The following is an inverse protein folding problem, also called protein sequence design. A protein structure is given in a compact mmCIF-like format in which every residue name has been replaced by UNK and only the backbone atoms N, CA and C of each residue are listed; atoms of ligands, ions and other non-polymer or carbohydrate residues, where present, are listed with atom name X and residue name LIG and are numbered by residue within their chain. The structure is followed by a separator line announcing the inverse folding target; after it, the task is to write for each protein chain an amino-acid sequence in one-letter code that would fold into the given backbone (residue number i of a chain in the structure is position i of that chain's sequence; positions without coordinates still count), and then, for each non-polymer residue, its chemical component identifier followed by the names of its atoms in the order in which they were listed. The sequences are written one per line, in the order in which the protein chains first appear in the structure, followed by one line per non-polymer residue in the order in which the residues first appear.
data_IF_014760524430
#
_entry.id   IF_014760524430
#
_cell.length_a   1.000
_cell.length_b   1.000
_cell.length_c   1.000
_cell.angle_alpha   90.00
_cell.angle_beta   90.00
_cell.angle_gamma   90.00
#
_symmetry.space_group_name_H-M   'P 1'
#
loop_
_entity.id
_entity.type
_entity.pdbx_description
1 polymer ?
#
# COMPACT_ATOMS: atom_id res chain seq x y z
N UNK A 1 -17.51 -51.99 9.65
CA UNK A 1 -16.82 -51.35 8.66
C UNK A 1 -16.06 -50.42 8.83
N UNK A 2 -14.83 -51.05 9.34
CA UNK A 2 -13.67 -49.92 10.03
C UNK A 2 -12.86 -49.88 8.61
N UNK A 3 -12.31 -48.51 8.62
CA UNK A 3 -11.54 -47.90 7.43
C UNK A 3 -10.27 -48.31 7.53
N UNK A 4 -9.26 -48.66 6.81
CA UNK A 4 -8.25 -49.28 6.51
C UNK A 4 -7.42 -48.15 6.33
N UNK A 5 -6.40 -47.27 6.75
CA UNK A 5 -4.99 -46.32 6.47
C UNK A 5 -4.31 -47.08 5.72
N UNK A 6 -3.76 -46.67 5.01
CA UNK A 6 -1.74 -47.00 4.01
C UNK A 6 -1.68 -45.99 3.88
N UNK A 7 0.02 -45.57 4.28
CA UNK A 7 0.66 -44.96 4.72
C UNK A 7 1.63 -44.64 3.09
N UNK A 8 2.39 -43.49 2.96
CA UNK A 8 2.94 -43.15 1.13
C UNK A 8 4.29 -43.37 1.55
N UNK A 9 4.89 -44.37 0.40
CA UNK A 9 6.84 -44.16 0.35
C UNK A 9 6.97 -43.16 -0.64
N UNK A 10 7.90 -42.57 -0.27
CA UNK A 10 8.54 -41.41 -1.12
C UNK A 10 9.96 -42.26 -1.89
N UNK A 11 10.28 -42.38 -3.06
CA UNK A 11 11.32 -42.69 -3.54
C UNK A 11 12.10 -41.82 -4.16
N UNK A 12 13.15 -41.67 -3.80
CA UNK A 12 14.32 -40.80 -4.30
C UNK A 12 15.21 -41.53 -4.77
N UNK A 13 15.10 -41.31 -6.55
CA UNK A 13 15.94 -41.79 -7.16
C UNK A 13 16.97 -40.74 -7.93
N UNK A 14 18.18 -40.79 -6.98
CA UNK A 14 19.06 -40.10 -7.86
C UNK A 14 19.91 -40.57 -9.19
N UNK A 15 19.46 -39.83 -10.61
CA UNK A 15 20.93 -40.62 -11.50
C UNK A 15 21.83 -39.27 -11.46
N UNK A 16 23.36 -39.22 -11.84
CA UNK A 16 23.70 -38.52 -12.05
C UNK A 16 24.42 -39.06 -13.58
N UNK A 17 24.34 -38.28 -14.91
CA UNK A 17 24.46 -38.05 -16.12
C UNK A 17 25.31 -37.14 -16.53
N UNK A 18 26.85 -38.20 -16.74
CA UNK A 18 28.00 -37.50 -17.10
C UNK A 18 27.94 -37.51 -18.28
N UNK A 19 28.08 -36.53 -18.92
CA UNK A 19 28.30 -35.27 -20.61
C UNK A 19 29.48 -34.67 -20.95
N UNK A 20 30.21 -35.76 -20.87
CA UNK A 20 31.41 -34.82 -22.47
C UNK A 20 31.71 -33.65 -22.35
N UNK A 21 33.04 -33.46 -22.22
CA UNK A 21 33.48 -32.25 -22.48
C UNK A 21 33.77 -32.27 -23.91
N UNK A 22 32.69 -30.98 -24.68
CA UNK A 22 33.17 -30.44 -25.73
C UNK A 22 33.20 -28.87 -25.88
N UNK A 23 35.12 -28.81 -26.13
CA UNK A 23 36.09 -27.83 -26.32
C UNK A 23 35.02 -26.15 -27.31
N UNK A 24 34.26 -25.51 -26.70
CA UNK A 24 34.29 -24.26 -27.71
C UNK A 24 35.02 -23.00 -27.20
N UNK A 25 35.94 -23.03 -28.49
CA UNK A 25 36.94 -22.10 -28.79
C UNK A 25 36.37 -20.29 -28.77
N UNK A 26 36.11 -19.79 -27.66
CA UNK A 26 35.32 -18.53 -27.80
C UNK A 26 36.55 -16.99 -27.99
N UNK A 27 35.89 -17.06 -29.34
CA UNK A 27 36.46 -15.72 -30.11
C UNK A 27 36.97 -14.65 -29.02
N UNK A 28 37.72 -13.84 -28.15
CA UNK A 28 37.79 -13.20 -28.03
C UNK A 28 37.27 -11.55 -28.41
N UNK A 29 36.31 -11.20 -28.27
CA UNK A 29 35.51 -10.08 -28.84
C UNK A 29 35.74 -8.85 -27.94
N UNK A 30 36.46 -8.14 -27.85
CA UNK A 30 37.02 -6.43 -27.48
C UNK A 30 35.61 -6.40 -26.45
N UNK A 31 36.25 -6.08 -25.20
CA UNK A 31 35.48 -5.26 -24.15
C UNK A 31 35.39 -3.49 -25.13
N UNK A 32 34.50 -4.12 -25.09
CA UNK A 32 33.61 -2.19 -25.61
C UNK A 32 33.52 -1.87 -24.26
N UNK A 33 34.41 -1.13 -23.29
CA UNK A 33 33.89 -0.54 -22.05
C UNK A 33 32.15 0.20 -22.40
N UNK A 34 31.67 -0.70 -21.61
CA UNK A 34 30.04 0.13 -21.63
C UNK A 34 30.31 1.11 -20.11
N UNK A 35 30.71 2.25 -20.74
CA UNK A 35 30.64 3.56 -20.53
C UNK A 35 29.45 3.17 -18.96
N UNK A 36 29.20 2.85 -18.10
CA UNK A 36 28.23 2.19 -17.01
C UNK A 36 28.09 4.38 -16.93
N UNK A 37 26.63 4.68 -17.62
CA UNK A 37 25.99 5.89 -17.22
C UNK A 37 25.48 5.29 -15.52
N UNK A 38 25.98 5.29 -14.71
CA UNK A 38 25.41 5.53 -13.73
C UNK A 38 23.71 6.04 -13.28
N UNK A 39 23.09 5.83 -14.18
CA UNK A 39 21.63 6.27 -13.61
C UNK A 39 21.59 6.45 -11.77
N UNK A 40 22.06 7.65 -11.52
CA UNK A 40 22.14 8.54 -9.90
C UNK A 40 20.00 8.25 -9.82
N UNK A 41 19.51 6.68 -9.71
CA UNK A 41 18.05 7.15 -9.08
C UNK A 41 18.10 8.02 -7.32
N UNK A 42 17.78 8.61 -7.55
CA UNK A 42 17.94 9.55 -6.82
C UNK A 42 16.28 9.15 -5.83
N UNK A 43 16.52 8.31 -4.54
CA UNK A 43 15.28 7.72 -3.96
C UNK A 43 14.59 8.81 -2.69
N UNK A 44 15.27 10.19 -3.13
CA UNK A 44 14.64 11.28 -2.10
C UNK A 44 13.50 11.49 -2.54
N UNK A 45 12.21 11.08 -2.07
CA UNK A 45 11.10 11.56 -2.30
C UNK A 45 10.81 13.11 -1.99
N UNK A 46 10.68 13.82 -3.03
CA UNK A 46 10.79 14.93 -2.61
C UNK A 46 10.21 15.36 -1.19
N UNK A 47 10.35 15.74 -0.37
CA UNK A 47 9.42 16.42 0.97
C UNK A 47 8.35 17.29 0.21
N UNK A 48 7.04 16.93 0.11
CA UNK A 48 6.17 17.57 -0.27
C UNK A 48 6.07 19.24 0.80
N UNK A 49 6.08 20.23 0.49
CA UNK A 49 5.90 21.17 1.02
C UNK A 49 4.03 21.51 1.41
N UNK A 50 3.63 20.88 2.48
CA UNK A 50 2.35 20.74 2.70
C UNK A 50 1.84 22.51 3.04
N UNK A 51 2.27 23.51 2.50
CA UNK A 51 1.29 24.59 2.56
C UNK A 51 1.26 25.31 0.86
N UNK A 52 -0.05 25.72 1.06
CA UNK A 52 -0.10 26.66 -0.01
C UNK A 52 0.92 28.29 0.06
N UNK A 53 0.99 28.42 -1.41
CA UNK A 53 1.88 29.68 -1.50
C UNK A 53 1.73 30.72 -0.53
N UNK A 54 0.40 31.46 -0.83
CA UNK A 54 0.03 32.42 0.48
C UNK A 54 0.15 32.18 2.26
N UNK A 55 0.71 30.84 2.55
CA UNK A 55 0.89 30.66 3.59
C UNK A 55 2.47 30.70 3.95
N UNK A 56 3.10 30.49 2.78
CA UNK A 56 4.90 30.87 3.03
C UNK A 56 5.28 32.35 2.85
N UNK A 57 4.44 33.07 2.14
CA UNK A 57 4.76 34.77 2.23
C UNK A 57 3.99 35.01 3.44
N UNK A 58 2.91 34.59 3.98
CA UNK A 58 2.97 35.02 5.30
C UNK A 58 3.05 34.51 6.70
N UNK A 59 3.97 33.33 6.71
CA UNK A 59 4.89 33.08 7.68
C UNK A 59 6.27 32.97 7.58
N UNK A 60 6.86 34.91 8.25
CA UNK A 60 8.29 34.83 8.45
C UNK A 60 8.65 33.65 8.96
N UNK A 61 8.41 33.22 10.21
CA UNK A 61 9.10 32.30 10.86
C UNK A 61 8.15 30.57 11.05
N UNK A 62 9.14 29.74 11.15
CA UNK A 62 8.69 28.08 10.84
C UNK A 62 7.78 27.97 11.73
N UNK A 63 7.93 28.25 13.22
CA UNK A 63 7.11 28.07 14.49
C UNK A 63 5.92 28.51 14.06
N UNK A 64 5.47 29.36 13.40
CA UNK A 64 3.93 29.82 13.25
C UNK A 64 3.20 29.09 12.12
N UNK A 65 3.58 28.33 11.25
CA UNK A 65 3.27 27.09 10.35
C UNK A 65 3.11 26.11 11.25
N UNK A 66 3.62 25.70 12.45
CA UNK A 66 4.26 24.61 13.25
C UNK A 66 2.79 24.40 13.98
N UNK A 67 2.46 25.67 14.89
CA UNK A 67 1.54 25.88 15.60
C UNK A 67 -0.28 26.24 14.96
N UNK A 68 0.19 26.49 13.43
CA UNK A 68 -1.52 26.32 13.08
C UNK A 68 -1.72 24.84 12.81
N UNK A 69 -0.36 23.85 12.51
CA UNK A 69 -0.57 22.69 11.98
C UNK A 69 -1.07 22.32 13.47
N UNK A 70 -0.60 22.34 14.58
CA UNK A 70 -1.23 21.83 16.07
C UNK A 70 -2.83 22.56 16.03
N UNK A 71 -3.25 23.45 15.97
CA UNK A 71 -4.06 24.29 15.75
C UNK A 71 -5.26 23.07 14.92
N UNK A 72 -4.32 23.27 13.88
CA UNK A 72 -5.33 22.32 13.31
C UNK A 72 -5.55 20.95 13.40
N UNK A 73 -4.68 20.03 14.03
CA UNK A 73 -5.09 18.30 14.66
C UNK A 73 -5.35 18.49 15.83
N UNK A 74 -5.83 19.73 16.52
CA UNK A 74 -6.09 19.99 17.76
C UNK A 74 -7.95 19.77 17.41
N UNK A 75 -8.72 20.05 16.26
CA UNK A 75 -9.94 20.37 15.35
C UNK A 75 -10.65 19.67 14.40
N UNK A 76 -9.28 18.85 14.04
CA UNK A 76 -9.25 17.46 13.55
C UNK A 76 -10.09 16.58 13.98
N UNK A 77 -11.30 15.61 13.57
CA UNK A 77 -11.59 14.49 14.26
C UNK A 77 -10.66 13.38 14.24
N UNK A 78 -10.31 12.76 15.24
CA UNK A 78 -9.21 11.71 15.23
C UNK A 78 -9.03 10.82 13.85
N UNK A 79 -10.27 10.42 13.33
CA UNK A 79 -9.89 9.63 11.69
C UNK A 79 -10.78 10.54 10.90
N UNK A 80 -10.83 11.02 9.99
CA UNK A 80 -12.01 11.16 8.65
C UNK A 80 -12.37 10.06 8.31
N UNK A 81 -13.56 10.53 8.08
CA UNK A 81 -14.73 9.16 7.71
C UNK A 81 -14.59 8.75 6.53
N UNK A 82 -14.49 7.48 6.24
CA UNK A 82 -14.51 6.99 4.79
C UNK A 82 -15.71 7.58 3.65
N UNK A 83 -15.73 7.58 2.76
CA UNK A 83 -16.84 7.45 1.50
C UNK A 83 -17.96 6.52 1.79
N UNK A 84 -17.50 5.18 2.13
CA UNK A 84 -18.20 4.01 2.45
C UNK A 84 -18.77 4.46 4.08
N UNK A 85 -18.47 4.82 4.68
CA UNK A 85 -19.24 5.29 5.91
C UNK A 85 -20.08 6.67 5.88
N UNK A 86 -19.59 7.20 4.89
CA UNK A 86 -20.61 8.41 4.75
C UNK A 86 -21.55 8.16 4.10
N UNK A 87 -21.52 6.68 2.85
CA UNK A 87 -22.60 6.54 2.33
C UNK A 87 -23.54 5.71 3.09
N UNK A 88 -23.12 4.78 3.54
CA UNK A 88 -23.57 3.92 4.52
C UNK A 88 -24.65 4.39 5.76
N UNK A 89 -24.10 5.95 6.25
CA UNK A 89 -24.50 7.08 7.39
C UNK A 89 -25.91 7.65 6.46
N UNK A 90 -25.84 7.86 5.56
CA UNK A 90 -26.61 8.35 4.70
C UNK A 90 -27.79 7.71 4.52
N UNK A 91 -27.96 6.48 4.37
CA UNK A 91 -28.89 5.99 4.10
C UNK A 91 -29.26 5.04 5.61
N UNK A 92 -28.50 5.14 6.66
CA UNK A 92 -29.37 4.64 7.89
C UNK A 92 -30.51 5.57 8.44
N UNK A 93 -31.37 4.56 9.20
CA UNK A 93 -32.49 4.80 9.83
C UNK A 93 -32.07 5.03 11.49
N UNK A 94 -32.72 5.79 11.97
CA UNK A 94 -32.80 5.83 13.70
C UNK A 94 -31.19 6.37 13.93
N UNK A 95 -30.10 6.71 13.53
CA UNK A 95 -29.35 7.34 13.82
C UNK A 95 -29.49 8.68 15.27
N UNK A 96 -28.89 8.28 16.20
CA UNK A 96 -28.89 9.40 17.19
C UNK A 96 -28.17 10.60 16.35
N UNK A 97 -28.51 12.23 16.87
CA UNK A 97 -28.50 13.19 16.51
C UNK A 97 -26.53 13.69 16.45
N UNK A 98 -25.75 13.59 15.37
CA UNK A 98 -24.09 13.59 15.59
C UNK A 98 -23.65 12.16 15.32
N UNK A 99 -23.92 11.84 15.66
CA UNK A 99 -23.65 9.79 15.77
C UNK A 99 -22.53 10.13 14.57
N UNK A 100 -21.36 9.56 14.27
CA UNK A 100 -20.81 8.73 12.85
C UNK A 100 -21.24 7.58 12.89
N UNK A 101 -21.12 6.93 11.81
CA UNK A 101 -20.68 5.85 11.39
C UNK A 101 -19.28 4.89 11.20
N UNK A 102 -18.75 4.58 11.80
CA UNK A 102 -17.45 3.86 11.65
C UNK A 102 -17.78 2.32 11.65
N UNK A 103 -16.58 1.42 10.98
CA UNK A 103 -16.68 0.44 10.63
C UNK A 103 -16.64 -0.54 11.55
N UNK A 104 -17.56 -1.75 11.62
CA UNK A 104 -17.97 -2.53 12.97
C UNK A 104 -19.13 -1.65 13.63
N UNK A 105 -19.76 -0.95 13.02
CA UNK A 105 -20.84 -0.21 13.60
C UNK A 105 -22.42 -0.74 12.90
N UNK A 106 -22.96 -1.71 13.86
CA UNK A 106 -24.44 -2.53 13.41
C UNK A 106 -25.39 -1.05 13.34
N UNK A 107 -26.10 -0.95 11.96
CA UNK A 107 -26.94 -0.02 11.46
C UNK A 107 -27.99 -0.65 10.89
N UNK A 108 -29.20 0.13 11.03
CA UNK A 108 -30.68 -0.27 10.11
C UNK A 108 -30.47 0.51 8.59
N UNK A 109 -30.10 0.14 7.49
CA UNK A 109 -30.14 0.87 5.81
C UNK A 109 -31.61 0.89 5.77
N UNK A 110 -31.59 1.48 4.57
CA UNK A 110 -33.27 2.30 4.10
C UNK A 110 -32.78 2.02 2.65
N UNK A 111 -31.97 1.04 1.66
CA UNK A 111 -31.43 1.14 0.51
C UNK A 111 -32.29 1.58 -0.71
N UNK A 112 -31.48 2.55 -1.40
CA UNK A 112 -32.08 3.31 -2.30
C UNK A 112 -32.80 2.33 -3.72
N UNK A 113 -32.52 1.56 -3.86
CA UNK A 113 -32.95 0.42 -5.13
C UNK A 113 -32.16 -1.05 -4.45
N UNK A 114 -33.35 -2.33 -4.63
CA UNK A 114 -32.90 -3.43 -5.07
C UNK A 114 -32.80 -4.18 -6.26
N UNK A 115 -31.40 -4.95 -6.38
CA UNK A 115 -31.69 -5.99 -7.89
C UNK A 115 -32.12 -7.27 -7.11
N UNK A 116 -33.10 -7.56 -7.96
CA UNK A 116 -33.62 -8.93 -7.35
C UNK A 116 -33.03 -9.51 -8.52
#
# INVERSE_FOLDING_TARGET
MTPIRRAVALSTVSRLSSLSRQRLTVRSQSLSAAISQFHAYSTSRPLRQQAFHSQLENAPNAADLLSSLDAASAAAPSTPQTLTEKIVQRYSVGLAPGKKVKSGDYVTLQPAQCMS
#
